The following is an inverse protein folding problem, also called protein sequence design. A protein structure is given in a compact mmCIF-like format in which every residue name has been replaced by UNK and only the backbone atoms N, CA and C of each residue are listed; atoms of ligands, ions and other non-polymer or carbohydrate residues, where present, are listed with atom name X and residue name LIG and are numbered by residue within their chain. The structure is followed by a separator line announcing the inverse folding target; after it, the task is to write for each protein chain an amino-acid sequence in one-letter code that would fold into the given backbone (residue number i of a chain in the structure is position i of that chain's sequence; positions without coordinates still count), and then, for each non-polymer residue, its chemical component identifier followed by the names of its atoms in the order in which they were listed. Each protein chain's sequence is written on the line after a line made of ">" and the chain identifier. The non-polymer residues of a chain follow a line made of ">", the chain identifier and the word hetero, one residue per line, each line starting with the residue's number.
data_IF_833066886639
#
_entry.id   IF_833066886639
#
_cell.length_a   1.000
_cell.length_b   1.000
_cell.length_c   1.000
_cell.angle_alpha   90.00
_cell.angle_beta   90.00
_cell.angle_gamma   90.00
#
_symmetry.space_group_name_H-M   'P 1'
#
loop_
_entity.id
_entity.type
_entity.pdbx_description
1 polymer ?
#
# COMPACT_ATOMS: atom_id res chain seq x y z
N UNK A 1 9.83 -36.83 8.45
CA UNK A 1 9.80 -35.48 8.01
C UNK A 1 9.04 -34.46 8.98
N UNK A 2 9.14 -34.22 9.65
CA UNK A 2 8.25 -33.37 10.70
C UNK A 2 9.10 -32.05 11.25
N UNK A 3 8.81 -31.03 10.60
CA UNK A 3 8.91 -29.93 11.60
C UNK A 3 7.52 -28.99 11.91
N UNK A 4 7.22 -29.97 12.79
CA UNK A 4 5.89 -28.80 13.74
C UNK A 4 5.99 -27.28 13.13
N UNK A 5 5.11 -26.43 13.35
CA UNK A 5 5.13 -25.19 13.60
C UNK A 5 4.38 -24.85 14.95
N UNK A 6 5.34 -25.28 15.46
CA UNK A 6 5.21 -25.35 17.63
C UNK A 6 7.11 -24.14 17.54
N UNK A 7 6.38 -23.59 17.48
CA UNK A 7 7.40 -22.03 18.02
C UNK A 7 6.78 -20.77 17.65
N UNK A 8 5.67 -20.26 18.47
CA UNK A 8 5.88 -18.65 18.42
C UNK A 8 7.33 -18.04 18.88
N UNK A 9 8.14 -17.61 17.78
CA UNK A 9 9.30 -17.43 17.82
C UNK A 9 9.03 -16.08 18.65
N UNK A 10 9.42 -15.95 19.78
CA UNK A 10 9.68 -14.83 20.51
C UNK A 10 10.40 -13.76 19.76
N UNK A 11 9.89 -12.95 19.07
CA UNK A 11 10.18 -11.74 18.40
C UNK A 11 11.55 -11.00 19.21
N UNK A 12 12.51 -10.92 18.62
CA UNK A 12 13.57 -10.26 19.30
C UNK A 12 13.41 -8.86 19.23
N UNK A 13 14.16 -8.14 20.25
CA UNK A 13 13.97 -6.56 20.28
C UNK A 13 14.99 -6.28 19.02
N UNK A 14 15.67 -6.69 18.32
CA UNK A 14 15.90 -6.47 16.54
C UNK A 14 15.35 -6.88 16.23
N UNK A 15 14.32 -7.64 15.75
CA UNK A 15 13.52 -8.29 14.63
C UNK A 15 12.48 -7.00 14.68
N UNK A 16 11.92 -6.52 15.81
CA UNK A 16 10.96 -5.37 15.75
C UNK A 16 11.59 -4.00 15.50
N UNK A 17 13.02 -3.48 15.55
CA UNK A 17 13.53 -2.56 15.20
C UNK A 17 13.74 -2.44 13.56
N UNK A 18 14.26 -4.09 13.10
CA UNK A 18 14.10 -4.21 11.74
C UNK A 18 12.81 -3.74 11.33
N UNK A 19 11.72 -3.96 11.46
CA UNK A 19 10.74 -3.90 10.86
C UNK A 19 10.02 -2.59 11.17
N UNK A 20 10.37 -1.91 12.50
CA UNK A 20 10.19 -0.78 12.38
C UNK A 20 11.16 0.04 11.43
N UNK A 21 12.03 0.46 11.05
CA UNK A 21 13.03 1.19 10.39
C UNK A 21 12.17 0.21 8.77
N UNK A 22 11.84 -0.61 8.47
CA UNK A 22 11.21 -1.01 7.15
C UNK A 22 9.85 -0.44 6.91
N UNK A 23 8.85 -0.13 8.00
CA UNK A 23 7.45 0.48 7.81
C UNK A 23 7.73 1.88 7.82
N UNK A 24 8.71 2.80 8.33
CA UNK A 24 9.38 4.09 8.25
C UNK A 24 9.28 4.04 6.84
N UNK A 25 10.66 3.05 5.98
CA UNK A 25 10.72 3.41 4.64
C UNK A 25 9.51 3.76 3.99
N UNK A 26 8.34 2.99 4.08
CA UNK A 26 7.15 3.08 3.67
C UNK A 26 6.06 4.12 3.76
N UNK A 27 6.75 4.96 4.90
CA UNK A 27 5.30 6.21 4.79
C UNK A 27 5.93 6.71 3.89
N UNK A 28 5.31 8.08 3.34
CA UNK A 28 5.51 9.41 2.96
C UNK A 28 6.98 9.99 3.74
N UNK A 29 7.53 11.32 3.33
CA UNK A 29 8.64 11.13 3.67
C UNK A 29 7.80 12.43 4.61
N UNK A 30 6.77 13.12 4.41
CA UNK A 30 5.98 14.25 5.63
C UNK A 30 5.83 12.86 7.31
N UNK A 31 5.69 12.18 6.82
CA UNK A 31 5.35 11.61 8.33
C UNK A 31 6.24 10.72 8.75
N UNK A 32 7.49 10.01 7.72
CA UNK A 32 8.65 9.22 8.32
C UNK A 32 9.14 10.41 9.45
N UNK A 33 9.22 11.97 9.20
CA UNK A 33 10.11 12.91 10.13
C UNK A 33 9.32 13.11 11.48
N UNK A 34 7.83 12.46 11.24
CA UNK A 34 7.37 12.57 12.74
C UNK A 34 7.39 11.03 13.34
N UNK A 35 7.87 10.07 12.50
CA UNK A 35 7.60 9.04 12.88
C UNK A 35 9.27 8.89 14.30
N UNK A 36 10.25 9.10 14.02
CA UNK A 36 11.93 9.03 14.59
C UNK A 36 11.29 9.40 16.29
N UNK A 37 10.27 9.55 16.49
CA UNK A 37 9.93 9.80 17.86
C UNK A 37 8.63 9.15 18.75
N UNK A 38 7.89 8.36 17.39
CA UNK A 38 6.53 7.40 17.83
C UNK A 38 6.90 5.84 17.91
N UNK A 39 6.43 5.20 18.82
CA UNK A 39 6.05 4.08 19.57
C UNK A 39 5.92 3.18 18.39
N UNK A 40 6.38 2.07 18.23
CA UNK A 40 6.07 1.03 17.22
C UNK A 40 4.67 0.70 16.89
N UNK A 41 3.84 0.88 17.79
CA UNK A 41 2.35 0.59 17.92
C UNK A 41 1.68 1.95 17.26
N UNK A 42 2.09 3.13 17.26
CA UNK A 42 1.46 4.18 16.74
C UNK A 42 2.61 4.19 15.15
N UNK A 43 3.22 3.49 14.67
CA UNK A 43 3.71 3.49 13.94
C UNK A 43 3.17 2.37 13.19
N UNK A 44 3.04 1.38 13.25
CA UNK A 44 2.09 0.46 12.99
C UNK A 44 0.60 0.68 12.07
N UNK A 45 0.25 1.29 13.54
CA UNK A 45 -1.08 2.79 13.03
C UNK A 45 -1.74 2.99 11.87
N UNK A 46 -0.30 3.89 11.65
CA UNK A 46 -0.41 5.55 10.42
C UNK A 46 0.24 4.50 9.26
N UNK A 47 0.86 3.11 9.00
CA UNK A 47 0.76 2.37 7.93
C UNK A 47 -0.12 1.43 8.26
N UNK A 48 -0.93 1.26 8.41
CA UNK A 48 -1.62 0.63 8.36
C UNK A 48 -3.35 1.69 7.49
N UNK A 49 -2.81 2.94 7.95
CA UNK A 49 -4.18 3.98 7.63
C UNK A 49 -3.92 4.08 6.52
N UNK A 50 -2.29 4.45 6.00
CA UNK A 50 -1.63 4.87 4.85
C UNK A 50 -1.75 3.56 3.86
N UNK A 51 -2.00 2.17 3.86
CA UNK A 51 -2.60 1.17 3.40
C UNK A 51 -3.65 1.88 2.85
N UNK A 52 -4.27 2.16 4.14
CA UNK A 52 -6.08 2.29 3.17
C UNK A 52 -6.34 3.43 2.58
N UNK A 53 -5.57 4.24 2.57
CA UNK A 53 -6.08 5.66 2.09
C UNK A 53 -5.50 5.27 0.33
N UNK A 54 -4.17 4.56 0.45
CA UNK A 54 -3.74 3.85 -1.16
C UNK A 54 -4.65 3.16 -1.90
N UNK A 55 -5.68 2.21 -0.77
CA UNK A 55 -6.63 1.12 -1.26
C UNK A 55 -7.72 2.26 -1.96
N UNK A 56 -8.22 3.15 -1.02
CA UNK A 56 -9.54 3.78 -1.70
C UNK A 56 -8.81 4.91 -2.94
N UNK A 57 -7.63 5.29 -3.40
CA UNK A 57 -7.12 6.15 -4.04
C UNK A 57 -6.66 5.03 -5.40
N UNK A 58 -6.85 4.38 -5.23
CA UNK A 58 -6.50 3.45 -6.08
C UNK A 58 -8.26 2.71 -6.99
N UNK A 59 -8.95 2.55 -5.67
CA UNK A 59 -10.62 2.31 -6.19
C UNK A 59 -11.22 3.42 -7.15
N UNK A 60 -10.83 4.64 -6.35
CA UNK A 60 -11.31 5.93 -6.79
C UNK A 60 -10.42 6.24 -8.37
N UNK A 61 -9.65 5.79 -8.63
CA UNK A 61 -8.87 6.08 -9.54
C UNK A 61 -9.28 5.05 -10.54
N UNK A 62 -9.88 3.80 -10.39
CA UNK A 62 -10.24 2.45 -11.05
C UNK A 62 -11.51 3.18 -11.40
N UNK A 63 -12.18 3.42 -11.07
CA UNK A 63 -13.83 3.97 -11.23
C UNK A 63 -14.16 5.00 -11.88
N UNK A 64 -12.98 6.61 -11.49
CA UNK A 64 -12.77 6.82 -12.66
C UNK A 64 -12.38 6.56 -13.81
N UNK A 65 -11.74 5.83 -14.37
CA UNK A 65 -11.02 5.64 -15.12
C UNK A 65 -11.98 4.55 -16.05
N UNK A 66 -12.61 3.67 -15.02
CA UNK A 66 -13.70 2.85 -15.79
C UNK A 66 -15.34 3.29 -16.33
N UNK A 67 -15.71 5.18 -15.59
CA UNK A 67 -16.43 6.14 -16.12
C UNK A 67 -15.92 6.76 -17.09
N UNK A 68 -14.30 7.29 -17.30
CA UNK A 68 -13.76 7.92 -18.70
C UNK A 68 -13.91 6.62 -19.31
N UNK A 69 -13.74 5.45 -19.69
CA UNK A 69 -14.14 4.17 -21.12
C UNK A 69 -15.48 4.24 -21.55
N UNK A 70 -16.25 4.30 -20.15
CA UNK A 70 -17.98 4.27 -20.58
C UNK A 70 -18.28 5.39 -21.31
N UNK A 71 -18.00 6.73 -21.02
CA UNK A 71 -18.35 8.12 -21.87
C UNK A 71 -17.41 8.10 -22.96
N UNK A 72 -16.68 7.31 -23.51
CA UNK A 72 -16.10 7.56 -24.52
C UNK A 72 -16.70 6.55 -25.93
N UNK A 73 -17.03 7.50 -26.92
CA UNK A 73 -17.34 6.71 -27.88
C UNK A 73 -16.55 5.44 -28.78
N UNK A 74 -16.34 4.25 -28.34
CA UNK A 74 -16.13 2.83 -28.70
C UNK A 74 -15.36 2.75 -29.80
N UNK A 75 -15.43 3.35 -30.94
CA UNK A 75 -15.15 3.77 -32.08
C UNK A 75 -14.13 4.88 -32.32
N UNK A 76 -13.58 5.58 -30.71
CA UNK A 76 -13.09 6.91 -31.27
C UNK A 76 -11.43 6.20 -31.31
N UNK A 77 -10.44 7.28 -31.39
CA UNK A 77 -9.14 6.61 -32.07
C UNK A 77 -8.31 6.74 -30.44
N UNK A 78 -8.89 7.62 -29.76
CA UNK A 78 -8.78 7.56 -28.27
C UNK A 78 -8.65 6.86 -27.35
N UNK A 79 -9.91 6.25 -27.50
CA UNK A 79 -10.38 4.52 -26.69
C UNK A 79 -9.19 3.62 -27.22
N UNK A 80 -8.98 3.36 -28.39
CA UNK A 80 -8.13 2.25 -28.74
C UNK A 80 -6.59 2.63 -28.18
N UNK A 81 -6.46 3.70 -27.60
CA UNK A 81 -5.29 4.24 -27.18
C UNK A 81 -5.51 3.79 -25.40
N UNK A 82 -5.90 4.46 -24.85
CA UNK A 82 -6.64 3.87 -23.57
C UNK A 82 -6.42 1.83 -23.64
N UNK A 83 -6.92 1.59 -24.59
CA UNK A 83 -7.52 -0.19 -24.23
C UNK A 83 -5.87 -0.71 -24.71
N UNK A 84 -5.24 -0.02 -25.40
CA UNK A 84 -3.78 -0.26 -25.71
C UNK A 84 -3.06 0.14 -24.59
N UNK A 85 -3.26 0.84 -23.56
CA UNK A 85 -2.35 0.80 -22.38
C UNK A 85 -2.38 -0.29 -21.22
N UNK A 86 -3.79 -0.53 -21.39
CA UNK A 86 -4.77 -1.34 -20.52
C UNK A 86 -4.55 -3.16 -20.87
N UNK A 87 -3.93 -3.43 -21.77
CA UNK A 87 -3.81 -4.65 -22.56
C UNK A 87 -2.60 -5.34 -22.05
#
# INVERSE_FOLDING_TARGET
>A
MSSAWTGRARATDDDIKELVAKLQSLLPEARRRSSGRTSAAKLLKETCSYIKSLQREVDDLSDRLSDLISAMDDNSAQAEIIRSLLS
#
